data_IF_495403862630
#
_entry.id   IF_495403862630
#
_cell.length_a   1.000
_cell.length_b   1.000
_cell.length_c   1.000
_cell.angle_alpha   90.00
_cell.angle_beta   90.00
_cell.angle_gamma   90.00
#
_symmetry.space_group_name_H-M   'P 1'
#
loop_
_entity.id
_entity.type
_entity.pdbx_description
1 polymer ?
#
# COMPACT_ATOMS: atom_id res chain seq x y z
N UNK A 1 -17.89 -12.83 19.71
CA UNK A 1 -16.74 -13.06 21.02
C UNK A 1 -15.55 -13.13 20.03
N UNK A 2 -15.18 -13.79 18.43
CA UNK A 2 -14.36 -13.72 17.91
C UNK A 2 -13.77 -12.77 17.04
N UNK A 3 -15.52 -11.75 16.56
CA UNK A 3 -15.23 -10.55 15.76
C UNK A 3 -14.29 -9.61 16.79
N UNK A 4 -15.37 -9.15 18.15
CA UNK A 4 -14.64 -8.25 18.82
C UNK A 4 -13.31 -8.18 19.13
N UNK A 5 -12.72 -9.89 19.50
CA UNK A 5 -11.30 -10.38 19.71
C UNK A 5 -10.64 -9.91 18.30
N UNK A 6 -11.27 -9.94 17.40
CA UNK A 6 -9.97 -9.58 15.93
C UNK A 6 -10.06 -7.72 16.05
N UNK A 7 -11.18 -7.60 16.22
CA UNK A 7 -10.98 -5.64 16.23
C UNK A 7 -10.13 -5.28 17.34
N UNK A 8 -9.90 -5.74 18.54
CA UNK A 8 -9.13 -5.61 20.13
C UNK A 8 -7.52 -6.16 18.94
N UNK A 9 -7.59 -7.01 18.61
CA UNK A 9 -6.01 -7.14 18.44
C UNK A 9 -5.27 -6.71 17.03
N UNK A 10 -6.44 -5.75 16.26
CA UNK A 10 -6.26 -5.10 14.94
C UNK A 10 -5.72 -3.31 15.47
N UNK A 11 -6.49 -3.22 16.88
CA UNK A 11 -6.65 -1.64 17.45
C UNK A 11 -4.72 -2.04 18.00
N UNK A 12 -4.75 -2.65 18.79
CA UNK A 12 -3.27 -2.61 19.52
C UNK A 12 -2.07 -3.03 18.46
N UNK A 13 -2.45 -3.77 17.17
CA UNK A 13 -1.43 -3.97 16.57
C UNK A 13 -1.21 -2.70 15.81
N UNK A 14 -2.19 -2.03 15.26
CA UNK A 14 -1.88 -0.20 15.00
C UNK A 14 -1.66 0.08 15.97
N UNK A 15 -1.57 0.15 16.99
CA UNK A 15 -1.03 1.03 18.19
C UNK A 15 0.71 0.85 17.86
N UNK A 16 0.90 -0.32 17.94
CA UNK A 16 2.23 -0.89 17.98
C UNK A 16 2.56 -0.55 17.11
N UNK A 17 2.39 -0.72 15.89
CA UNK A 17 3.28 -0.25 14.39
C UNK A 17 3.47 1.18 14.30
N UNK A 18 2.37 2.18 14.72
CA UNK A 18 2.53 3.79 14.83
C UNK A 18 3.27 3.80 16.07
N UNK A 19 3.69 3.21 16.76
CA UNK A 19 5.13 3.73 18.21
C UNK A 19 6.29 3.05 17.39
N UNK A 20 6.66 2.05 16.41
CA UNK A 20 7.60 1.79 15.35
C UNK A 20 8.07 2.15 14.31
N UNK A 21 6.85 2.65 13.58
CA UNK A 21 7.22 2.70 12.08
C UNK A 21 6.11 3.69 11.81
N UNK A 22 7.17 4.66 10.68
CA UNK A 22 6.44 5.27 10.00
C UNK A 22 6.29 5.53 8.80
N UNK A 23 4.68 6.21 8.05
CA UNK A 23 4.38 5.98 6.92
C UNK A 23 4.60 7.07 6.19
N UNK A 24 5.25 7.13 4.95
CA UNK A 24 5.79 8.48 3.97
C UNK A 24 4.80 8.77 2.57
N UNK A 25 4.75 9.21 2.04
CA UNK A 25 3.85 9.27 0.59
C UNK A 25 5.84 9.44 0.13
N UNK A 26 5.39 9.06 -1.37
CA UNK A 26 6.24 8.97 -2.07
C UNK A 26 5.72 9.39 -3.98
N UNK A 27 6.05 10.31 -3.79
CA UNK A 27 6.31 11.29 -5.22
C UNK A 27 7.13 10.84 -6.00
N UNK A 28 7.18 10.61 -7.75
CA UNK A 28 8.21 10.34 -8.37
C UNK A 28 9.58 11.16 -8.42
N UNK A 29 9.17 12.58 -8.20
CA UNK A 29 9.81 13.63 -7.84
C UNK A 29 11.09 14.12 -6.98
N UNK A 30 9.95 13.72 -6.04
CA UNK A 30 10.29 13.50 -4.25
C UNK A 30 11.59 12.94 -3.45
N UNK A 31 11.43 13.36 -2.11
CA UNK A 31 12.68 13.04 -1.90
C UNK A 31 12.98 11.78 -1.05
N UNK A 32 11.45 11.01 -1.58
CA UNK A 32 11.65 9.30 -0.61
C UNK A 32 12.06 8.00 -2.01
N UNK A 33 11.72 9.31 -3.36
CA UNK A 33 12.00 8.66 -4.33
C UNK A 33 12.72 7.64 -4.56
N UNK A 34 14.17 8.04 -4.38
CA UNK A 34 15.81 7.21 -4.80
C UNK A 34 15.87 6.08 -3.31
N UNK A 35 15.22 6.06 -2.31
CA UNK A 35 15.15 5.48 -1.17
C UNK A 35 13.95 4.37 -1.14
N UNK A 36 12.99 4.13 -2.02
CA UNK A 36 11.89 3.55 -2.25
C UNK A 36 12.71 2.43 -3.35
N UNK A 37 13.23 3.33 -4.21
CA UNK A 37 13.83 2.52 -5.84
C UNK A 37 14.64 1.31 -4.92
N UNK A 38 16.14 2.39 -4.19
CA UNK A 38 16.49 1.38 -3.78
C UNK A 38 16.34 -0.10 -2.78
N UNK A 39 15.03 0.25 -2.08
CA UNK A 39 14.53 -0.37 -1.29
C UNK A 39 14.06 -2.03 -2.17
N UNK A 40 13.07 -1.57 -3.34
CA UNK A 40 12.28 -2.36 -4.08
C UNK A 40 13.20 -3.42 -4.97
N UNK A 41 14.84 -2.63 -5.37
CA UNK A 41 15.68 -3.48 -5.71
C UNK A 41 16.34 -4.28 -5.15
N UNK A 42 16.56 -4.23 -3.74
CA UNK A 42 17.03 -5.42 -2.75
C UNK A 42 15.95 -6.21 -2.85
N UNK A 43 14.82 -6.10 -2.73
CA UNK A 43 13.43 -7.03 -2.73
C UNK A 43 13.59 -8.37 -3.68
N UNK A 44 14.35 -8.00 -4.81
CA UNK A 44 14.35 -9.45 -6.03
C UNK A 44 13.01 -9.65 -6.28
N UNK A 45 11.79 -8.89 -6.05
CA UNK A 45 10.64 -9.21 -6.40
C UNK A 45 10.24 -9.35 -8.06
N UNK A 46 10.96 -8.56 -8.98
CA UNK A 46 10.55 -7.95 -10.26
C UNK A 46 11.89 -7.23 -10.88
N UNK A 47 12.16 -7.80 -11.86
CA UNK A 47 13.19 -7.66 -12.72
C UNK A 47 13.38 -5.59 -12.39
N UNK A 48 14.64 -5.38 -12.64
CA UNK A 48 14.85 -4.11 -12.21
C UNK A 48 14.31 -2.99 -13.32
N UNK A 49 14.19 -3.36 -14.69
CA UNK A 49 13.70 -2.83 -15.17
C UNK A 49 12.23 -2.44 -15.09
N UNK A 50 11.60 -3.20 -14.49
CA UNK A 50 10.11 -3.34 -14.42
C UNK A 50 9.44 -2.76 -13.51
N UNK A 51 10.10 -2.63 -12.04
CA UNK A 51 10.13 -1.75 -11.31
C UNK A 51 9.70 0.09 -11.39
N UNK A 52 10.83 0.29 -12.33
CA UNK A 52 10.21 1.90 -13.28
C UNK A 52 9.17 2.32 -14.12
N UNK A 53 9.32 1.16 -14.70
CA UNK A 53 7.88 0.63 -15.49
C UNK A 53 6.85 1.08 -14.71
N UNK A 54 6.29 -0.38 -13.70
CA UNK A 54 5.22 0.17 -12.97
C UNK A 54 4.79 1.23 -12.38
N UNK A 55 5.95 2.33 -11.68
CA UNK A 55 6.05 3.31 -11.14
C UNK A 55 5.32 4.42 -12.32
N UNK A 56 6.00 4.68 -13.80
CA UNK A 56 5.72 5.44 -14.50
C UNK A 56 4.07 5.29 -15.23
N UNK A 57 3.33 4.20 -14.70
CA UNK A 57 1.93 4.04 -15.17
C UNK A 57 1.09 5.55 -14.08
N UNK A 58 1.54 5.97 -13.24
CA UNK A 58 1.12 7.11 -12.43
C UNK A 58 1.56 8.40 -13.45
N UNK A 59 0.77 9.04 -13.99
CA UNK A 59 0.61 9.87 -14.74
C UNK A 59 0.22 11.02 -14.12
N UNK A 60 -0.60 11.53 -12.95
CA UNK A 60 -0.87 12.19 -12.74
C UNK A 60 -0.07 12.57 -11.37
N UNK A 61 0.94 13.74 -11.62
CA UNK A 61 2.15 13.85 -10.56
C UNK A 61 1.52 14.72 -9.18
N UNK A 62 0.19 15.14 -9.10
CA UNK A 62 -0.45 15.12 -8.36
C UNK A 62 -0.39 14.19 -7.05
N UNK A 63 -0.81 12.78 -7.18
CA UNK A 63 -0.95 11.97 -6.48
C UNK A 63 0.39 11.28 -6.25
N UNK A 64 0.38 10.57 -4.78
CA UNK A 64 1.95 9.95 -4.89
C UNK A 64 2.15 8.52 -5.32
N UNK A 65 3.26 8.14 -6.47
CA UNK A 65 3.34 6.58 -6.83
C UNK A 65 3.07 5.67 -5.74
N UNK A 66 3.19 5.99 -4.48
CA UNK A 66 3.38 4.76 -3.37
C UNK A 66 3.88 5.45 -1.80
N UNK A 67 3.17 4.54 -0.98
CA UNK A 67 3.57 4.79 0.46
C UNK A 67 5.02 3.80 0.46
N UNK A 68 5.62 4.21 1.13
CA UNK A 68 6.43 3.69 1.89
C UNK A 68 6.21 3.58 3.84
N UNK A 69 7.40 2.90 4.41
CA UNK A 69 7.04 2.53 5.60
C UNK A 69 8.35 2.32 6.15
N UNK A 70 8.57 3.32 6.58
CA UNK A 70 10.21 3.92 7.75
C UNK A 70 9.97 3.29 9.20
N UNK A 71 11.40 2.14 9.71
CA UNK A 71 11.26 2.54 10.89
C UNK A 71 12.09 3.71 12.00
N UNK A 72 12.46 3.54 13.08
CA UNK A 72 13.16 4.49 13.93
C UNK A 72 14.13 5.04 13.56
N UNK A 73 14.88 3.96 12.72
CA UNK A 73 16.52 4.74 12.52
C UNK A 73 15.88 5.18 11.05
N UNK A 74 14.80 5.84 10.26
CA UNK A 74 14.86 6.37 8.94
C UNK A 74 14.93 5.44 7.72
N UNK A 75 14.89 3.95 8.46
CA UNK A 75 15.35 2.75 6.85
C UNK A 75 14.02 2.35 6.27
N UNK A 76 13.66 2.54 5.38
CA UNK A 76 12.69 1.82 4.49
C UNK A 76 12.30 0.22 4.74
N UNK A 77 11.40 -0.09 5.12
CA UNK A 77 11.03 -1.76 5.76
C UNK A 77 9.90 -1.97 5.20
N UNK A 78 9.16 -1.17 4.42
CA UNK A 78 8.09 -1.57 3.58
C UNK A 78 7.64 -0.69 2.57
N UNK A 79 6.83 -0.80 1.45
CA UNK A 79 6.33 0.24 0.54
C UNK A 79 4.80 -0.75 -0.17
N UNK A 80 4.30 0.04 -0.52
CA UNK A 80 2.97 -0.34 -1.30
C UNK A 80 2.85 1.23 -2.85
N UNK A 81 2.82 0.27 -3.72
CA UNK A 81 2.33 1.03 -4.93
C UNK A 81 1.26 1.37 -5.00
N UNK A 82 0.86 2.75 -5.54
CA UNK A 82 -0.41 3.27 -5.75
C UNK A 82 -0.68 3.62 -7.26
N UNK A 83 -1.75 3.39 -8.22
CA UNK A 83 -2.08 3.75 -9.04
C UNK A 83 -3.39 4.68 -9.13
N UNK A 84 -3.49 6.15 -8.93
CA UNK A 84 -4.65 6.84 -8.92
C UNK A 84 -5.09 7.30 -10.00
N UNK A 85 -6.69 7.56 -9.85
CA UNK A 85 -7.12 8.14 -10.93
C UNK A 85 -8.43 9.09 -10.79
N UNK A 86 -8.57 9.59 -11.36
CA UNK A 86 -9.89 10.44 -10.93
C UNK A 86 -10.87 10.06 -12.05
N UNK A 87 -12.81 9.73 -11.80
CA UNK A 87 -13.29 9.79 -12.30
C UNK A 87 -14.81 10.25 -12.25
N UNK A 88 -15.71 10.41 -13.00
CA UNK A 88 -17.09 11.27 -12.94
C UNK A 88 -17.87 10.26 -13.28
N UNK A 89 -19.06 9.92 -11.79
CA UNK A 89 -20.15 9.36 -11.88
C UNK A 89 -20.99 9.83 -11.61
N UNK A 90 -21.69 9.70 -12.46
CA UNK A 90 -23.24 10.43 -12.03
C UNK A 90 -23.14 11.77 -11.46
N UNK A 91 -22.07 12.77 -12.27
CA UNK A 91 -21.84 13.99 -12.12
C UNK A 91 -20.81 14.05 -10.66
N UNK A 92 -20.56 12.67 -9.84
CA UNK A 92 -19.68 13.51 -9.05
C UNK A 92 -18.26 12.87 -9.15
N UNK A 93 -17.27 13.38 -8.88
CA UNK A 93 -15.83 13.17 -9.04
C UNK A 93 -15.38 12.41 -7.96
N UNK A 94 -15.14 10.88 -8.26
CA UNK A 94 -14.24 9.70 -7.51
C UNK A 94 -12.76 9.50 -7.47
N UNK A 95 -11.71 9.17 -6.57
CA UNK A 95 -11.03 9.00 -6.76
C UNK A 95 -11.04 7.53 -6.37
N UNK A 96 -9.78 7.06 -7.76
CA UNK A 96 -9.57 5.48 -7.40
C UNK A 96 -8.17 5.14 -7.47
N UNK A 97 -7.76 4.27 -6.50
CA UNK A 97 -6.84 3.64 -6.32
C UNK A 97 -6.47 2.41 -6.68
N UNK A 98 -5.79 1.92 -7.02
CA UNK A 98 -5.36 0.68 -7.37
C UNK A 98 -3.71 0.56 -6.76
N UNK A 99 -3.52 -0.78 -5.93
CA UNK A 99 -3.07 -0.80 -5.24
C UNK A 99 -1.78 -1.71 -6.16
N UNK A 100 -0.71 -1.94 -5.94
CA UNK A 100 0.15 -2.85 -6.47
C UNK A 100 1.34 -2.89 -5.57
N UNK A 101 2.13 -4.17 -6.02
CA UNK A 101 4.20 -4.15 -5.03
C UNK A 101 3.60 -3.90 -3.53
N UNK A 102 2.82 -4.89 -2.98
CA UNK A 102 3.05 -4.39 -1.58
C UNK A 102 3.99 -5.14 -1.05
N UNK A 103 5.06 -4.80 -0.54
CA UNK A 103 6.14 -5.35 -0.67
C UNK A 103 6.65 -5.27 1.25
N UNK A 104 6.96 -6.25 2.50
CA UNK A 104 7.64 -5.60 3.62
C UNK A 104 8.86 -6.86 3.91
N UNK A 105 9.50 -5.83 4.32
CA UNK A 105 10.80 -6.89 4.94
C UNK A 105 10.60 -7.86 5.92
N UNK A 106 11.00 -8.91 5.72
CA UNK A 106 10.49 -9.94 6.94
C UNK A 106 10.07 -9.95 8.27
N UNK A 107 11.58 -9.16 8.69
CA UNK A 107 10.91 -8.64 10.19
C UNK A 107 10.27 -7.85 10.86
N UNK A 108 9.30 -6.91 9.35
CA UNK A 108 8.61 -6.23 9.98
C UNK A 108 7.25 -6.86 9.25
N UNK A 109 7.27 -7.82 8.47
CA UNK A 109 5.99 -8.57 8.71
C UNK A 109 4.55 -8.62 9.06
N UNK A 110 4.53 -8.61 10.42
CA UNK A 110 3.53 -8.60 11.70
C UNK A 110 2.65 -7.11 11.38
N UNK A 111 3.60 -6.00 10.85
CA UNK A 111 2.77 -4.66 10.12
C UNK A 111 2.38 -4.72 8.86
N UNK A 112 2.82 -5.16 7.96
CA UNK A 112 1.93 -5.75 7.00
C UNK A 112 0.70 -5.14 6.42
N UNK A 113 -0.21 -5.11 7.20
CA UNK A 113 -1.36 -4.46 7.15
C UNK A 113 -0.87 -3.20 7.67
N UNK A 114 -0.09 -2.44 8.30
CA UNK A 114 -0.45 -1.20 8.43
C UNK A 114 -0.43 0.05 7.29
N UNK A 115 0.28 -0.58 6.46
CA UNK A 115 0.45 0.05 5.20
C UNK A 115 -1.60 0.52 4.11
N UNK A 116 -2.05 -0.80 4.36
CA UNK A 116 -3.45 -1.11 3.96
C UNK A 116 -4.39 -0.75 5.00
N UNK A 117 -4.33 -0.86 5.84
CA UNK A 117 -4.98 -0.03 7.09
C UNK A 117 -4.90 1.56 7.22
N UNK A 118 -3.62 2.42 6.65
CA UNK A 118 -3.58 3.70 6.26
C UNK A 118 -4.45 4.00 5.25
N UNK A 119 -4.38 3.36 4.07
CA UNK A 119 -5.03 3.78 2.66
C UNK A 119 -6.26 3.39 3.16
N UNK A 120 -6.82 2.65 3.85
CA UNK A 120 -8.84 2.04 4.13
C UNK A 120 -9.22 3.53 4.40
N UNK A 121 -7.93 4.85 5.48
CA UNK A 121 -8.69 5.68 6.38
C UNK A 121 -8.80 6.92 5.45
N UNK A 122 -8.49 6.77 3.93
CA UNK A 122 -9.00 7.71 2.88
C UNK A 122 -10.27 7.61 2.25
N UNK A 123 -10.17 8.83 2.17
CA UNK A 123 -11.76 9.05 1.00
C UNK A 123 -11.75 8.44 -0.16
N UNK A 124 -11.16 7.11 -0.55
CA UNK A 124 -10.52 6.85 -2.05
C UNK A 124 -11.65 5.57 -1.98
N UNK A 125 -11.39 5.35 -3.41
CA UNK A 125 -11.76 3.82 -3.98
C UNK A 125 -10.82 3.02 -3.99
N UNK A 126 -10.61 2.47 -3.30
CA UNK A 126 -8.98 1.15 -3.34
C UNK A 126 -9.68 -0.08 -3.75
N UNK A 127 -9.02 -0.50 -5.01
CA UNK A 127 -8.74 -2.00 -5.92
C UNK A 127 -7.77 -2.89 -6.12
N UNK A 128 -7.45 -3.93 -5.77
CA UNK A 128 -6.26 -4.51 -5.65
C UNK A 128 -6.96 -5.71 -7.11
N UNK A 129 -5.64 -5.78 -8.29
CA UNK A 129 -6.62 -5.79 -9.56
C UNK A 129 -5.94 -7.70 -9.88
N UNK A 130 -4.82 -7.73 -9.16
CA UNK A 130 -4.11 -8.94 -9.42
C UNK A 130 -3.14 -9.43 -7.57
N UNK A 131 -3.78 -9.88 -6.88
CA UNK A 131 -2.94 -9.66 -5.32
C UNK A 131 -2.66 -11.18 -5.47
N UNK A 132 -1.91 -11.72 -4.67
CA UNK A 132 -1.32 -12.70 -4.75
C UNK A 132 -2.43 -13.94 -3.55
N UNK A 133 -2.65 -14.95 -3.98
CA UNK A 133 -3.67 -15.66 -2.87
C UNK A 133 -3.02 -15.51 -1.85
N UNK A 134 -1.90 -15.26 -1.02
CA UNK A 134 -1.61 -15.62 0.41
C UNK A 134 -2.37 -14.14 1.03
N UNK A 135 -2.49 -13.16 0.06
CA UNK A 135 -3.19 -11.55 0.40
C UNK A 135 -4.57 -11.50 0.30
N UNK A 136 -5.09 -12.71 -0.77
CA UNK A 136 -6.54 -12.34 -0.56
C UNK A 136 -7.47 -12.55 0.70
N UNK A 137 -7.02 -13.11 1.81
CA UNK A 137 -7.30 -13.50 2.63
C UNK A 137 -7.34 -12.51 3.87
N UNK A 138 -6.74 -11.78 3.70
CA UNK A 138 -6.13 -10.03 4.12
C UNK A 138 -6.77 -9.22 3.98
N UNK A 139 -7.04 -9.28 2.68
CA UNK A 139 -7.40 -8.01 1.64
C UNK A 139 -9.08 -7.92 2.44
N UNK A 140 -9.82 -9.36 2.34
CA UNK A 140 -10.98 -9.75 2.81
C UNK A 140 -11.37 -8.64 4.01
N UNK A 141 -10.55 -9.47 5.20
CA UNK A 141 -10.21 -8.45 6.79
C UNK A 141 -10.43 -6.94 6.37
N UNK A 142 -10.15 -6.80 5.25
CA UNK A 142 -9.84 -5.07 5.41
C UNK A 142 -11.13 -4.27 4.53
N UNK A 143 -12.44 -5.41 4.33
CA UNK A 143 -13.31 -4.74 3.68
C UNK A 143 -13.33 -5.06 2.02
N UNK A 144 -12.38 -5.66 1.15
CA UNK A 144 -12.07 -5.97 0.02
C UNK A 144 -13.14 -6.89 -0.22
N UNK A 145 -14.06 -6.54 -1.39
CA UNK A 145 -15.23 -7.35 -1.81
C UNK A 145 -14.00 -8.19 -3.22
N UNK A 146 -14.74 -9.50 -3.62
CA UNK A 146 -14.13 -10.04 -4.61
C UNK A 146 -14.95 -9.96 -5.56
N UNK A 147 -14.66 -9.32 -6.76
CA UNK A 147 -15.14 -9.14 -8.09
C UNK A 147 -14.84 -9.91 -8.82
N UNK A 148 -15.62 -10.71 -9.59
CA UNK A 148 -15.41 -11.41 -10.96
C UNK A 148 -15.21 -10.37 -12.18
N UNK A 149 -14.20 -10.60 -12.78
CA UNK A 149 -13.83 -9.72 -14.07
C UNK A 149 -14.04 -10.38 -15.29
N UNK A 150 -15.43 -9.96 -16.32
CA UNK A 150 -15.45 -10.91 -17.44
C UNK A 150 -14.95 -10.05 -18.66
#
# INVERSE_FOLDING_TARGET
>A
MKEIDYILKKSDLEKRASERLKIEEVFKNGKNYNSTINFLRKQNFLPHQNIEDLISFQKDEQYPIGYMMVNRSNITVGFVGTWFSKRRIKGHENIFCNIHSWIVQQEYRLYSFYLISFLSKKNINLTALTPVESLKGLLVKFGFEKKEIF
#
